data_IF_384397587876
#
_entry.id   IF_384397587876
#
_cell.length_a   1.000
_cell.length_b   1.000
_cell.length_c   1.000
_cell.angle_alpha   90.00
_cell.angle_beta   90.00
_cell.angle_gamma   90.00
#
_symmetry.space_group_name_H-M   'P 1'
#
loop_
_entity.id
_entity.type
_entity.pdbx_description
1 polymer ?
#
# COMPACT_ATOMS: atom_id res chain seq x y z
N UNK A 1 3.48 2.02 -3.57
CA UNK A 1 3.54 3.02 -4.37
C UNK A 1 3.08 3.09 -6.02
N UNK A 2 4.30 2.44 -6.39
CA UNK A 2 4.11 2.89 -7.99
C UNK A 2 2.80 3.01 -8.83
N UNK A 3 1.60 1.61 -8.52
CA UNK A 3 0.55 1.42 -8.57
C UNK A 3 -0.63 2.42 -8.38
N UNK A 4 -0.14 3.08 -6.82
CA UNK A 4 -1.05 4.58 -7.04
C UNK A 4 -0.77 5.45 -7.93
N UNK A 5 0.68 5.89 -8.17
CA UNK A 5 0.73 6.80 -8.76
C UNK A 5 0.33 6.58 -10.32
N UNK A 6 0.43 5.45 -10.67
CA UNK A 6 -0.49 5.13 -12.05
C UNK A 6 -1.74 5.36 -11.98
N UNK A 7 -2.59 5.69 -11.20
CA UNK A 7 -4.19 5.47 -11.04
C UNK A 7 -4.35 6.94 -11.34
N UNK A 8 -3.10 7.80 -10.61
CA UNK A 8 -3.36 9.33 -10.23
C UNK A 8 -3.15 10.09 -10.96
N UNK A 9 -2.14 10.19 -12.59
CA UNK A 9 -2.12 10.98 -12.93
C UNK A 9 -2.84 12.01 -13.48
N UNK A 10 -4.07 11.96 -14.22
CA UNK A 10 -5.34 12.54 -14.43
C UNK A 10 -5.60 13.12 -13.11
N UNK A 11 -5.88 12.75 -12.10
CA UNK A 11 -6.43 13.78 -11.16
C UNK A 11 -5.42 14.65 -10.51
N UNK A 12 -4.52 14.47 -10.25
CA UNK A 12 -3.27 15.85 -10.21
C UNK A 12 -3.56 16.73 -11.34
N UNK A 13 -3.82 16.67 -12.70
CA UNK A 13 -4.11 17.45 -13.69
C UNK A 13 -5.36 18.06 -13.59
N UNK A 14 -6.39 17.44 -12.79
CA UNK A 14 -7.71 17.99 -12.16
C UNK A 14 -7.31 19.07 -11.20
N UNK A 15 -6.42 18.65 -10.18
CA UNK A 15 -6.36 19.80 -9.37
C UNK A 15 -5.12 20.79 -9.93
N UNK A 16 -4.21 21.25 -11.06
CA UNK A 16 -3.95 22.23 -11.76
C UNK A 16 -2.49 21.60 -11.28
N UNK A 17 -2.11 19.89 -10.75
CA UNK A 17 -0.69 19.53 -10.53
C UNK A 17 -0.02 18.84 -11.93
N UNK A 18 0.78 19.52 -12.05
CA UNK A 18 1.93 18.64 -12.81
C UNK A 18 2.91 17.94 -12.56
N UNK A 19 3.12 16.85 -12.68
CA UNK A 19 3.88 16.11 -11.55
C UNK A 19 5.03 15.11 -12.38
N UNK A 20 6.42 15.57 -12.14
CA UNK A 20 7.56 14.72 -12.58
C UNK A 20 7.74 13.78 -11.18
N UNK A 21 8.47 12.30 -11.66
CA UNK A 21 9.05 11.76 -10.77
C UNK A 21 10.34 11.23 -10.70
N UNK A 22 11.06 11.76 -9.32
CA UNK A 22 12.08 10.85 -9.83
C UNK A 22 12.76 9.74 -9.06
N UNK A 23 13.11 9.05 -10.18
CA UNK A 23 13.43 7.36 -9.46
C UNK A 23 15.13 7.56 -8.62
N UNK A 24 14.81 6.88 -7.55
CA UNK A 24 16.34 7.11 -6.71
C UNK A 24 17.32 5.98 -6.47
N UNK A 25 16.03 4.51 -7.15
CA UNK A 25 17.03 3.36 -7.34
C UNK A 25 17.92 3.41 -7.98
N UNK A 26 18.72 2.08 -8.09
CA UNK A 26 19.93 1.78 -8.74
C UNK A 26 19.13 1.18 -10.64
N UNK A 27 18.42 0.85 -10.63
CA UNK A 27 17.62 0.66 -11.76
C UNK A 27 16.63 1.21 -12.10
N UNK A 28 16.03 1.59 -12.95
CA UNK A 28 14.45 2.03 -13.16
C UNK A 28 13.69 0.70 -13.31
N UNK A 29 12.66 0.61 -12.68
CA UNK A 29 11.66 -0.22 -12.65
C UNK A 29 11.14 -0.85 -14.12
N UNK A 30 10.31 -1.78 -14.42
CA UNK A 30 9.15 -1.80 -15.23
C UNK A 30 8.41 -0.77 -15.05
N UNK A 31 7.41 -0.76 -13.94
CA UNK A 31 7.01 0.35 -14.18
C UNK A 31 7.18 1.75 -14.62
N UNK A 32 7.95 2.13 -14.82
CA UNK A 32 8.55 3.45 -15.49
C UNK A 32 7.83 3.98 -16.57
N UNK A 33 7.89 3.19 -17.65
CA UNK A 33 7.04 3.23 -19.09
C UNK A 33 5.98 3.55 -18.74
N UNK A 34 4.70 2.79 -17.98
CA UNK A 34 3.78 3.18 -17.31
C UNK A 34 3.23 4.52 -17.24
N UNK A 35 4.56 4.64 -16.42
CA UNK A 35 4.55 6.12 -15.26
C UNK A 35 3.89 7.52 -16.72
N UNK A 36 5.19 7.08 -17.69
CA UNK A 36 5.45 7.50 -18.85
C UNK A 36 4.15 7.55 -19.77
N UNK A 37 3.40 7.26 -19.56
CA UNK A 37 2.21 6.81 -20.31
C UNK A 37 1.03 7.62 -19.44
N UNK A 38 1.15 7.27 -18.48
CA UNK A 38 0.48 7.99 -17.85
C UNK A 38 0.11 9.45 -17.31
N UNK A 39 1.17 9.62 -18.60
CA UNK A 39 1.92 11.68 -18.12
C UNK A 39 2.43 11.75 -16.98
N UNK A 40 3.61 11.06 -16.71
CA UNK A 40 4.37 11.59 -15.58
C UNK A 40 5.92 11.98 -16.36
N UNK A 41 6.37 12.90 -16.04
CA UNK A 41 7.99 13.00 -16.59
C UNK A 41 8.88 11.78 -15.63
N UNK A 42 9.50 10.66 -15.91
CA UNK A 42 9.93 9.95 -14.78
C UNK A 42 11.85 10.34 -15.17
N UNK A 43 11.95 11.13 -14.36
CA UNK A 43 13.84 11.41 -14.54
C UNK A 43 14.28 10.08 -13.20
N UNK A 44 15.34 9.46 -13.72
CA UNK A 44 16.67 8.47 -13.17
C UNK A 44 17.66 9.29 -12.49
N UNK A 45 17.63 8.89 -10.92
CA UNK A 45 18.61 10.29 -10.29
C UNK A 45 18.69 9.10 -9.51
N UNK A 46 19.99 7.50 -9.17
CA UNK A 46 20.00 6.98 -8.32
C UNK A 46 20.88 7.50 -7.24
N UNK A 47 20.00 7.09 -6.19
CA UNK A 47 20.36 7.50 -4.98
C UNK A 47 21.23 6.62 -3.93
N UNK A 48 22.44 6.51 -3.96
CA UNK A 48 23.28 5.59 -3.20
C UNK A 48 23.58 6.01 -1.21
N UNK A 49 22.96 5.02 -0.47
CA UNK A 49 23.04 5.86 0.75
C UNK A 49 24.43 5.22 1.65
N UNK A 50 24.90 4.35 0.63
CA UNK A 50 26.35 3.99 1.20
C UNK A 50 27.69 4.87 0.85
N UNK A 51 28.52 4.84 1.71
CA UNK A 51 29.83 5.57 1.98
C UNK A 51 30.64 5.63 0.67
N UNK A 52 30.97 4.32 -0.42
CA UNK A 52 31.60 3.81 -0.97
C UNK A 52 32.15 4.85 -1.84
N UNK A 53 30.79 5.76 -2.77
CA UNK A 53 31.09 6.47 -3.82
C UNK A 53 30.70 8.09 -3.58
N UNK A 54 31.66 8.91 -3.56
CA UNK A 54 31.77 10.05 -3.09
C UNK A 54 30.93 10.37 -4.36
N UNK A 55 31.81 10.38 -5.88
CA UNK A 55 31.28 11.00 -7.27
C UNK A 55 29.94 10.75 -7.31
N UNK A 56 29.14 9.74 -7.56
CA UNK A 56 27.80 9.49 -7.82
C UNK A 56 26.91 10.49 -6.91
N UNK A 57 27.50 10.43 -5.56
CA UNK A 57 26.57 11.42 -5.08
C UNK A 57 26.41 12.87 -5.35
N UNK A 58 27.63 13.20 -5.60
CA UNK A 58 28.06 14.69 -5.95
C UNK A 58 27.53 15.10 -7.08
N UNK A 59 27.34 14.04 -8.16
CA UNK A 59 26.08 14.37 -9.19
C UNK A 59 24.58 14.16 -9.01
N UNK A 60 24.23 13.53 -8.01
CA UNK A 60 22.59 13.52 -7.29
C UNK A 60 22.38 14.49 -6.80
N UNK A 61 23.17 15.03 -5.71
CA UNK A 61 23.10 15.99 -5.47
C UNK A 61 22.61 17.39 -6.25
N UNK A 62 23.77 17.75 -7.15
CA UNK A 62 24.03 18.53 -8.38
C UNK A 62 22.86 18.55 -9.03
N UNK A 63 22.69 17.26 -9.89
CA UNK A 63 20.91 17.06 -10.59
C UNK A 63 19.87 17.42 -9.77
N UNK A 64 19.65 16.67 -8.71
CA UNK A 64 18.48 17.09 -7.72
C UNK A 64 18.16 18.43 -7.57
N UNK A 65 19.30 18.68 -7.34
CA UNK A 65 19.07 20.48 -6.85
C UNK A 65 18.84 21.46 -8.02
N UNK A 66 19.62 21.36 -8.74
CA UNK A 66 19.23 21.72 -10.85
C UNK A 66 17.63 21.81 -10.67
N UNK A 67 17.19 20.42 -11.12
CA UNK A 67 16.03 19.66 -10.95
C UNK A 67 15.01 20.77 -10.15
N UNK A 68 15.35 20.35 -8.98
CA UNK A 68 14.44 21.26 -7.85
C UNK A 68 14.33 23.09 -8.49
N UNK A 69 15.50 23.54 -8.79
CA UNK A 69 15.21 25.07 -9.54
C UNK A 69 14.89 25.44 -10.54
N UNK A 70 14.36 24.17 -11.41
CA UNK A 70 14.01 24.61 -12.54
C UNK A 70 11.97 24.80 -12.79
N UNK A 71 11.45 25.12 -11.35
CA UNK A 71 10.72 25.84 -11.03
C UNK A 71 9.38 25.02 -10.19
N UNK A 72 9.75 24.25 -9.57
CA UNK A 72 8.60 22.99 -8.59
C UNK A 72 8.50 24.11 -7.48
N UNK A 73 7.01 24.09 -7.74
CA UNK A 73 6.52 24.42 -6.14
C UNK A 73 6.32 23.40 -4.89
N UNK A 74 6.25 22.28 -5.21
CA UNK A 74 6.19 21.23 -3.90
C UNK A 74 7.18 19.63 -4.86
N UNK A 75 7.65 19.50 -3.39
CA UNK A 75 8.65 18.39 -3.69
C UNK A 75 8.36 17.43 -2.34
N UNK A 76 7.88 16.14 -3.05
CA UNK A 76 7.22 15.39 -2.33
C UNK A 76 8.02 14.06 -2.11
N UNK A 77 8.17 13.72 -0.84
CA UNK A 77 9.37 12.47 -0.68
C UNK A 77 8.72 11.47 -0.12
N UNK A 78 9.16 10.18 -0.80
CA UNK A 78 8.22 8.84 -0.38
C UNK A 78 9.46 8.05 0.08
N UNK A 79 10.47 8.41 0.36
CA UNK A 79 11.46 7.52 0.72
C UNK A 79 12.14 7.57 1.97
N UNK A 80 12.74 6.63 2.40
CA UNK A 80 12.86 6.68 4.19
C UNK A 80 14.63 6.45 4.17
N UNK A 81 15.24 6.76 2.71
CA UNK A 81 16.40 6.87 2.66
C UNK A 81 16.49 8.49 2.38
N UNK A 82 17.33 9.21 3.03
CA UNK A 82 17.34 10.90 2.26
C UNK A 82 16.92 11.52 2.97
N UNK A 83 15.56 11.64 3.51
CA UNK A 83 14.80 13.14 3.30
C UNK A 83 15.18 14.11 4.02
N UNK A 84 16.34 14.44 4.77
CA UNK A 84 16.95 15.08 4.97
C UNK A 84 17.88 15.61 4.45
N UNK A 85 18.23 15.29 3.40
CA UNK A 85 19.24 15.67 2.27
C UNK A 85 18.22 16.34 0.70
N UNK A 86 17.08 16.07 0.64
CA UNK A 86 16.08 15.95 -0.70
C UNK A 86 15.37 16.98 0.07
N UNK A 87 15.59 16.97 1.43
CA UNK A 87 14.53 18.61 1.95
C UNK A 87 15.12 19.49 2.22
N UNK A 88 16.64 19.72 2.21
CA UNK A 88 17.93 20.56 2.32
C UNK A 88 17.93 21.31 1.02
N UNK A 89 17.98 20.33 0.25
CA UNK A 89 18.37 20.59 -1.72
C UNK A 89 17.27 21.77 -1.72
N UNK A 90 16.22 21.00 -1.51
CA UNK A 90 14.59 21.62 -2.53
C UNK A 90 14.58 22.78 -1.62
N UNK A 91 14.74 22.81 -0.64
CA UNK A 91 14.79 24.17 0.25
C UNK A 91 15.84 25.31 0.01
N UNK A 92 17.14 25.02 -0.45
CA UNK A 92 18.34 25.58 -1.01
C UNK A 92 17.79 25.86 -2.18
N UNK A 93 17.18 24.80 -2.84
CA UNK A 93 16.57 25.51 -4.75
C UNK A 93 15.65 26.55 -4.46
N UNK A 94 14.84 26.87 -3.76
CA UNK A 94 13.68 27.93 -3.56
C UNK A 94 12.12 27.30 -3.09
N UNK A 95 11.90 25.89 -3.56
CA UNK A 95 10.85 25.29 -3.32
C UNK A 95 10.18 25.55 -2.21
N UNK A 96 8.48 25.63 -2.57
CA UNK A 96 8.11 26.74 -1.39
C UNK A 96 7.90 25.60 -0.89
N UNK A 97 7.13 24.16 -0.96
CA UNK A 97 6.30 23.11 0.14
C UNK A 97 7.36 22.31 -0.38
N UNK A 98 7.62 21.57 0.81
CA UNK A 98 8.02 20.30 1.08
C UNK A 98 6.97 19.26 1.72
N UNK A 99 7.17 18.31 1.84
CA UNK A 99 6.01 17.07 1.83
C UNK A 99 7.28 15.93 2.24
N UNK A 100 6.51 14.93 2.88
CA UNK A 100 7.61 13.73 2.95
C UNK A 100 6.21 12.64 3.53
N UNK A 101 5.99 11.18 3.07
CA UNK A 101 5.39 10.83 3.84
C UNK A 101 5.65 9.14 3.78
N UNK A 102 6.03 8.87 5.23
CA UNK A 102 6.39 7.24 5.42
C UNK A 102 4.95 6.27 4.97
N UNK A 103 5.58 5.29 4.49
CA UNK A 103 4.91 4.10 3.87
C UNK A 103 4.68 3.21 4.71
N UNK A 104 5.63 2.89 5.80
CA UNK A 104 5.64 1.73 6.74
C UNK A 104 5.33 2.14 8.36
N UNK A 105 5.46 1.34 9.44
CA UNK A 105 5.28 1.25 10.45
C UNK A 105 6.95 0.99 10.84
N UNK A 106 7.92 1.78 10.35
CA UNK A 106 9.39 1.32 11.54
C UNK A 106 9.67 1.53 12.63
N UNK A 107 10.04 0.28 12.58
CA UNK A 107 10.18 0.04 14.04
C UNK A 107 11.51 -0.35 14.42
N UNK A 108 12.19 0.86 14.25
CA UNK A 108 13.92 1.16 14.33
C UNK A 108 14.16 0.97 15.78
N UNK A 109 15.02 0.23 16.50
CA UNK A 109 15.85 0.62 17.63
C UNK A 109 17.56 0.73 17.64
N UNK A 110 17.73 1.20 18.79
CA UNK A 110 18.75 2.03 19.49
C UNK A 110 19.07 3.39 18.97
N UNK A 111 20.76 3.40 18.28
CA UNK A 111 21.16 4.31 17.53
C UNK A 111 20.18 5.18 16.65
N UNK A 112 20.12 3.66 15.79
CA UNK A 112 19.62 3.99 14.58
C UNK A 112 18.05 4.78 14.44
N UNK A 113 17.43 4.23 15.62
CA UNK A 113 16.07 5.53 16.28
C UNK A 113 15.86 6.75 16.56
N UNK A 114 17.37 6.98 17.25
CA UNK A 114 17.39 8.66 17.75
C UNK A 114 18.48 9.15 16.52
N UNK A 115 18.89 8.87 15.50
CA UNK A 115 19.33 9.13 14.33
C UNK A 115 18.04 9.40 13.25
N UNK A 116 16.99 8.47 13.37
CA UNK A 116 15.87 8.53 12.70
C UNK A 116 14.60 9.55 13.43
N UNK A 117 14.79 10.20 14.78
CA UNK A 117 14.18 11.07 15.18
C UNK A 117 14.76 12.40 14.87
N UNK A 118 15.88 12.47 14.92
CA UNK A 118 16.61 13.65 14.75
C UNK A 118 16.62 13.92 13.03
N UNK A 119 16.55 12.94 11.97
CA UNK A 119 16.05 13.33 10.64
C UNK A 119 14.66 14.05 10.77
N UNK A 120 14.03 13.28 11.31
CA UNK A 120 12.17 13.98 11.34
C UNK A 120 12.17 15.17 11.99
N UNK A 121 13.22 15.73 12.67
CA UNK A 121 13.31 16.51 13.75
C UNK A 121 13.98 18.00 12.60
N UNK A 122 14.90 17.43 11.88
CA UNK A 122 15.35 18.55 10.68
C UNK A 122 14.84 19.08 10.19
N UNK A 123 13.78 17.40 8.99
CA UNK A 123 13.11 17.77 7.97
C UNK A 123 11.87 19.12 8.63
N UNK A 124 11.53 18.96 10.02
CA UNK A 124 10.76 20.12 10.45
C UNK A 124 11.22 21.37 10.40
N UNK A 125 12.01 21.34 11.00
CA UNK A 125 13.04 22.80 10.83
C UNK A 125 13.16 23.88 9.57
N UNK A 126 12.99 22.66 8.80
CA UNK A 126 13.35 23.56 7.62
C UNK A 126 12.16 23.40 6.37
N UNK A 127 10.97 22.93 7.34
CA UNK A 127 9.53 23.49 7.09
C UNK A 127 8.67 22.68 5.93
N UNK A 128 9.52 20.99 6.09
CA UNK A 128 8.54 19.81 5.54
C UNK A 128 7.56 19.51 6.93
N UNK A 129 6.56 18.98 6.05
CA UNK A 129 5.46 18.67 6.40
C UNK A 129 5.35 16.71 6.13
N UNK A 130 4.70 16.15 7.27
CA UNK A 130 4.88 14.91 7.24
C UNK A 130 3.09 14.54 6.88
N UNK A 131 2.51 13.63 6.09
CA UNK A 131 2.15 12.66 5.27
C UNK A 131 1.39 11.43 6.34
N UNK A 132 0.46 11.00 6.86
CA UNK A 132 -0.08 9.99 7.62
C UNK A 132 -0.73 9.22 6.91
N UNK A 133 -0.14 8.01 7.01
CA UNK A 133 -1.35 7.31 5.37
C UNK A 133 -2.67 6.27 6.22
N UNK A 134 -2.19 6.03 7.43
CA UNK A 134 -2.80 5.07 8.27
C UNK A 134 -2.84 5.58 9.92
N UNK A 135 -3.77 4.93 10.54
CA UNK A 135 -3.25 5.28 12.07
C UNK A 135 -2.19 4.91 12.30
N UNK A 136 -1.94 3.10 12.29
CA UNK A 136 -0.83 2.51 12.83
C UNK A 136 0.50 3.66 12.50
N UNK A 137 0.42 4.03 11.25
CA UNK A 137 1.78 4.86 10.73
C UNK A 137 1.92 6.20 11.67
N UNK A 138 0.46 7.14 11.65
CA UNK A 138 0.41 8.10 12.53
C UNK A 138 1.16 7.54 13.86
N UNK A 139 0.48 6.52 14.42
CA UNK A 139 1.00 6.27 16.13
C UNK A 139 2.08 6.02 15.78
N UNK A 140 2.71 5.26 15.00
CA UNK A 140 4.16 4.98 15.65
C UNK A 140 4.69 6.34 15.28
N UNK A 141 4.52 7.10 14.13
CA UNK A 141 5.13 8.80 14.41
C UNK A 141 5.72 9.61 15.31
N UNK A 142 4.03 9.32 15.87
CA UNK A 142 4.10 10.17 17.12
C UNK A 142 4.76 9.65 18.45
N UNK A 143 4.68 7.91 18.60
CA UNK A 143 5.31 7.90 19.80
C UNK A 143 6.73 7.62 19.69
N UNK A 144 7.24 7.29 18.78
CA UNK A 144 8.36 6.88 18.30
C UNK A 144 9.64 8.09 17.86
N UNK A 145 8.71 8.52 17.53
CA UNK A 145 9.75 10.16 16.94
C UNK A 145 9.18 11.10 17.15
N UNK A 146 8.23 11.29 17.91
CA UNK A 146 7.67 12.96 18.16
C UNK A 146 7.37 13.07 16.98
N UNK A 147 7.06 12.64 16.13
CA UNK A 147 6.47 13.58 14.54
C UNK A 147 5.18 13.16 14.55
N UNK A 148 4.63 14.65 14.59
CA UNK A 148 3.52 14.86 14.29
C UNK A 148 2.89 15.27 12.72
N UNK A 149 2.22 14.36 11.90
CA UNK A 149 1.70 15.04 10.17
C UNK A 149 0.26 15.29 10.27
N UNK A 150 -0.17 15.17 9.10
CA UNK A 150 -1.28 15.55 8.61
C UNK A 150 -1.68 13.92 7.89
N UNK A 151 -3.14 13.47 8.74
CA UNK A 151 -3.71 12.62 7.82
C UNK A 151 -3.81 12.74 6.68
N UNK A 152 -3.70 11.34 5.21
CA UNK A 152 -3.54 11.51 4.15
C UNK A 152 -3.64 10.27 3.71
N UNK A 153 -4.70 9.55 3.49
CA UNK A 153 -5.01 8.29 2.45
C UNK A 153 -4.17 7.76 1.24
N UNK A 154 -3.80 6.21 1.92
CA UNK A 154 -3.19 6.14 0.35
C UNK A 154 -4.48 5.87 -0.38
N UNK A 155 -4.65 5.66 -1.61
CA UNK A 155 -5.70 4.92 -2.48
C UNK A 155 -5.58 4.08 -3.78
N UNK A 156 -6.96 3.50 -4.25
CA UNK A 156 -6.57 2.22 -5.17
C UNK A 156 -7.36 3.00 -6.21
N UNK A 157 -7.28 2.63 -7.63
CA UNK A 157 -8.13 2.48 -8.22
C UNK A 157 -9.47 2.10 -8.54
N UNK A 158 -10.40 2.45 -8.08
CA UNK A 158 -11.82 2.25 -7.53
C UNK A 158 -12.53 1.96 -9.02
N UNK A 159 -12.11 2.80 -10.18
CA UNK A 159 -12.66 2.44 -11.61
C UNK A 159 -12.15 0.52 -11.93
N UNK A 160 -11.28 0.55 -11.95
CA UNK A 160 -10.58 -0.99 -12.00
C UNK A 160 -11.06 -2.15 -11.17
N UNK A 161 -10.72 -1.72 -9.97
CA UNK A 161 -10.77 -2.24 -8.78
C UNK A 161 -12.30 -2.29 -8.40
N UNK A 162 -13.35 -3.08 -9.24
CA UNK A 162 -14.42 -3.39 -8.68
C UNK A 162 -15.22 -4.52 -8.87
N UNK A 163 -16.28 -4.93 -7.98
CA UNK A 163 -16.93 -5.94 -7.83
C UNK A 163 -17.03 -7.25 -9.28
N UNK A 164 -16.68 -8.20 -9.32
CA UNK A 164 -17.47 -8.91 -10.92
C UNK A 164 -19.15 -8.79 -11.06
N UNK A 165 -19.26 -8.89 -12.40
CA UNK A 165 -20.73 -9.82 -12.53
C UNK A 165 -20.79 -11.26 -12.53
N UNK A 166 -21.40 -12.17 -12.30
CA UNK A 166 -21.87 -13.05 -12.27
C UNK A 166 -21.19 -14.10 -13.34
N UNK A 167 -20.65 -13.17 -14.57
CA UNK A 167 -20.27 -13.84 -15.70
C UNK A 167 -19.03 -13.94 -15.67
N UNK A 168 -18.57 -12.51 -15.22
CA UNK A 168 -16.60 -12.11 -15.05
C UNK A 168 -15.79 -13.10 -14.13
N UNK A 169 -17.29 -13.35 -12.85
CA UNK A 169 -16.57 -14.03 -11.80
C UNK A 169 -16.69 -15.88 -12.07
N UNK A 170 -17.62 -16.46 -12.70
CA UNK A 170 -17.37 -17.58 -13.18
C UNK A 170 -16.41 -17.82 -14.75
N UNK A 171 -15.84 -16.87 -15.02
CA UNK A 171 -14.98 -16.53 -16.27
C UNK A 171 -13.97 -16.48 -15.86
N UNK A 172 -13.13 -16.10 -14.54
CA UNK A 172 -12.13 -15.63 -13.79
C UNK A 172 -12.16 -16.86 -13.14
N UNK A 173 -13.09 -18.11 -12.39
CA UNK A 173 -13.04 -19.33 -11.52
C UNK A 173 -12.25 -20.35 -12.98
N UNK A 174 -13.44 -20.11 -14.23
CA UNK A 174 -12.69 -21.59 -15.34
C UNK A 174 -11.32 -21.59 -15.80
N UNK A 175 -10.84 -19.77 -16.07
CA UNK A 175 -9.82 -19.74 -16.56
C UNK A 175 -8.28 -20.25 -15.28
N UNK A 176 -8.43 -20.04 -13.86
CA UNK A 176 -8.20 -20.62 -12.63
C UNK A 176 -7.90 -22.90 -13.25
N UNK A 177 -8.89 -22.80 -13.67
CA UNK A 177 -9.23 -24.39 -13.55
C UNK A 177 -10.00 -24.41 -11.89
N UNK A 178 -10.82 -23.69 -11.51
CA UNK A 178 -10.76 -23.92 -10.04
C UNK A 178 -12.47 -24.28 -9.90
N UNK A 179 -12.93 -25.34 -9.54
CA UNK A 179 -14.24 -25.54 -9.77
C UNK A 179 -15.15 -24.87 -9.10
N UNK A 180 -16.45 -25.41 -9.43
CA UNK A 180 -17.52 -24.62 -8.37
C UNK A 180 -17.54 -24.64 -6.73
N UNK A 181 -17.31 -26.19 -6.47
CA UNK A 181 -17.24 -26.40 -5.39
C UNK A 181 -15.96 -25.99 -4.58
N UNK A 182 -14.71 -25.76 -4.86
CA UNK A 182 -13.69 -24.85 -4.30
C UNK A 182 -13.98 -24.21 -3.61
N UNK A 183 -13.33 -23.96 -2.96
CA UNK A 183 -13.06 -22.38 -1.91
C UNK A 183 -11.48 -21.88 -2.64
N UNK A 184 -11.95 -20.65 -3.19
CA UNK A 184 -10.88 -20.05 -3.68
C UNK A 184 -10.22 -19.19 -2.69
N UNK A 185 -8.93 -19.49 -2.20
CA UNK A 185 -8.60 -18.55 -1.08
C UNK A 185 -7.13 -17.44 -1.88
N UNK A 186 -6.91 -16.28 -1.86
CA UNK A 186 -6.21 -16.19 -2.58
C UNK A 186 -5.56 -14.59 -2.17
N UNK A 187 -4.12 -14.80 -1.96
CA UNK A 187 -3.09 -13.69 -1.15
C UNK A 187 -2.01 -12.73 -2.21
N UNK A 188 -2.34 -11.94 -1.71
CA UNK A 188 -1.34 -10.99 -2.88
C UNK A 188 0.10 -10.17 -2.11
N UNK A 189 0.95 -10.27 -2.53
CA UNK A 189 2.26 -9.88 -1.79
C UNK A 189 3.65 -11.01 -2.31
N UNK A 190 4.80 -10.11 -2.39
CA UNK A 190 5.78 -10.48 -2.41
C UNK A 190 6.76 -11.57 -1.48
N UNK A 191 6.72 -12.87 -1.80
CA UNK A 191 7.42 -13.75 -0.31
C UNK A 191 8.77 -13.00 0.36
N UNK A 192 7.78 -12.83 1.58
CA UNK A 192 9.49 -11.97 2.46
C UNK A 192 8.67 -12.74 3.87
N UNK A 193 9.20 -12.39 5.27
CA UNK A 193 9.35 -13.24 6.41
C UNK A 193 7.88 -11.92 6.72
N UNK A 194 7.67 -10.41 6.59
CA UNK A 194 6.93 -9.78 6.85
C UNK A 194 5.71 -10.05 6.50
N UNK A 195 5.05 -10.29 5.36
CA UNK A 195 3.88 -11.17 4.86
C UNK A 195 3.42 -12.07 5.18
N UNK A 196 4.31 -13.26 5.75
CA UNK A 196 3.78 -14.43 6.37
C UNK A 196 3.17 -15.48 5.79
N UNK A 197 2.99 -15.82 4.43
CA UNK A 197 2.61 -16.46 3.44
C UNK A 197 2.61 -17.80 3.80
N UNK A 198 3.57 -18.61 4.40
CA UNK A 198 3.81 -19.32 5.46
C UNK A 198 2.45 -19.79 6.36
N UNK A 199 2.06 -19.24 7.23
CA UNK A 199 0.68 -19.53 8.06
C UNK A 199 -0.30 -19.79 6.84
N UNK A 200 -0.71 -19.43 5.67
CA UNK A 200 -1.80 -19.47 4.45
C UNK A 200 -1.19 -21.34 4.30
N UNK A 201 -0.40 -21.45 4.23
CA UNK A 201 -0.18 -23.07 3.99
C UNK A 201 0.18 -23.62 4.78
N UNK A 202 0.34 -23.58 5.84
CA UNK A 202 -0.36 -23.83 7.56
C UNK A 202 -1.41 -24.09 8.07
N UNK A 203 -2.00 -23.12 7.52
CA UNK A 203 -3.65 -23.38 8.07
C UNK A 203 -4.67 -24.61 6.93
N UNK A 204 -4.12 -24.49 5.50
CA UNK A 204 -4.80 -24.95 4.59
C UNK A 204 -5.49 -26.43 5.33
N UNK A 205 -4.15 -27.62 6.04
CA UNK A 205 -4.12 -28.57 6.47
C UNK A 205 -5.00 -29.04 7.46
N UNK A 206 -5.27 -27.83 8.44
CA UNK A 206 -6.22 -27.36 9.79
C UNK A 206 -7.51 -27.19 9.01
N UNK A 207 -7.80 -27.08 7.90
CA UNK A 207 -9.27 -26.74 7.23
C UNK A 207 -10.40 -28.11 7.38
N UNK A 208 -11.49 -27.65 7.70
CA UNK A 208 -12.20 -29.34 7.42
C UNK A 208 -12.06 -30.09 6.29
N UNK A 209 -12.32 -31.35 6.62
CA UNK A 209 -12.53 -31.48 4.98
C UNK A 209 -13.25 -31.89 4.08
N UNK A 210 -14.54 -31.14 4.61
CA UNK A 210 -15.72 -30.31 3.70
C UNK A 210 -14.96 -28.99 2.98
N UNK A 211 -14.15 -28.59 3.54
CA UNK A 211 -13.77 -27.23 2.63
C UNK A 211 -12.79 -27.71 1.46
N UNK A 212 -13.24 -27.63 -0.13
CA UNK A 212 -12.46 -28.16 -0.73
C UNK A 212 -11.69 -26.63 -1.24
N UNK A 213 -10.32 -26.62 -0.53
CA UNK A 213 -9.73 -25.62 -0.44
C UNK A 213 -9.06 -25.28 -2.16
N UNK A 214 -8.23 -24.29 -2.60
CA UNK A 214 -7.81 -23.80 -3.42
C UNK A 214 -6.93 -22.72 -3.38
N UNK A 215 -5.53 -22.79 -3.55
CA UNK A 215 -4.67 -21.42 -2.45
C UNK A 215 -4.40 -20.51 -4.05
N UNK A 216 -4.24 -19.33 -4.39
CA UNK A 216 -3.54 -18.27 -5.12
C UNK A 216 -2.71 -17.61 -4.65
N UNK A 217 -1.43 -17.97 -4.57
CA UNK A 217 -0.22 -17.15 -4.29
C UNK A 217 -0.05 -15.59 -5.43
N UNK A 218 0.11 -14.87 -4.89
CA UNK A 218 0.58 -14.10 -6.21
C UNK A 218 1.53 -12.83 -5.70
N UNK A 219 2.80 -13.23 -6.81
CA UNK A 219 3.73 -12.27 -5.98
C UNK A 219 5.14 -12.81 -6.13
N UNK A 220 6.09 -12.02 -6.12
CA UNK A 220 7.45 -12.66 -6.89
C UNK A 220 7.56 -13.80 -5.54
N UNK A 221 8.35 -14.75 -5.81
CA UNK A 221 9.07 -15.66 -4.65
C UNK A 221 10.53 -15.28 -5.05
N UNK A 222 10.71 -15.78 -3.59
CA UNK A 222 12.32 -15.72 -3.22
C UNK A 222 12.82 -16.89 -3.60
N UNK A 223 14.90 -16.29 -4.12
CA UNK A 223 15.81 -17.78 -5.01
C UNK A 223 15.26 -18.72 -4.54
N UNK A 224 14.67 -19.12 -3.24
CA UNK A 224 15.25 -20.30 -3.06
C UNK A 224 13.60 -21.32 -2.84
N UNK A 225 12.50 -20.62 -2.98
CA UNK A 225 11.30 -20.93 -3.06
C UNK A 225 10.62 -21.36 -1.74
N UNK A 226 11.05 -20.77 -0.82
CA UNK A 226 10.36 -21.81 0.69
C UNK A 226 8.64 -21.82 1.03
N UNK A 227 8.01 -20.71 0.03
CA UNK A 227 7.00 -21.81 0.09
C UNK A 227 6.42 -21.93 -0.66
N UNK A 228 6.78 -22.71 -1.77
CA UNK A 228 6.87 -24.00 -2.77
C UNK A 228 7.19 -25.36 -1.50
N UNK A 229 8.26 -25.27 -1.23
CA UNK A 229 9.19 -26.07 -0.85
C UNK A 229 7.82 -26.66 0.75
N UNK A 230 7.63 -25.58 1.35
CA UNK A 230 6.21 -25.62 2.35
C UNK A 230 5.38 -26.28 1.96
N UNK A 231 4.53 -25.71 0.76
CA UNK A 231 3.52 -26.48 0.32
C UNK A 231 3.88 -28.08 -0.25
N UNK A 232 4.62 -28.10 -0.99
CA UNK A 232 5.30 -29.97 -0.70
C UNK A 232 5.43 -30.65 0.32
N UNK A 233 6.39 -30.19 1.29
CA UNK A 233 6.05 -30.85 3.08
C UNK A 233 4.98 -30.85 3.37
N UNK A 234 3.93 -29.93 3.43
CA UNK A 234 2.39 -30.45 3.46
C UNK A 234 1.72 -31.00 2.93
N UNK A 235 2.34 -31.85 2.10
CA UNK A 235 1.42 -32.34 0.70
C UNK A 235 0.54 -31.51 0.21
N UNK A 236 0.29 -29.82 -0.14
CA UNK A 236 -0.83 -29.17 -0.59
C UNK A 236 -0.45 -28.53 -2.34
N UNK A 237 0.38 -29.22 -2.41
CA UNK A 237 1.34 -28.29 -4.01
C UNK A 237 -0.51 -28.73 -5.01
N UNK A 238 -1.26 -29.78 -5.07
CA UNK A 238 -1.89 -29.76 -5.75
C UNK A 238 -3.06 -28.75 -5.37
N UNK A 239 -3.66 -28.52 -4.37
CA UNK A 239 -4.38 -27.44 -4.34
C UNK A 239 -3.66 -26.13 -4.01
N UNK A 240 -2.71 -25.71 -4.31
CA UNK A 240 -1.78 -24.69 -4.08
C UNK A 240 -1.18 -24.47 -6.06
N UNK A 241 -1.37 -22.81 -6.26
CA UNK A 241 -0.47 -22.44 -7.48
C UNK A 241 0.08 -21.13 -7.22
N UNK A 242 1.46 -21.00 -7.59
CA UNK A 242 2.28 -19.64 -7.68
C UNK A 242 1.91 -19.21 -8.78
N UNK A 243 1.59 -17.96 -9.32
CA UNK A 243 1.80 -17.23 -9.79
C UNK A 243 2.64 -16.00 -10.28
N UNK A 244 3.72 -16.19 -8.76
CA UNK A 244 4.45 -15.33 -9.89
C UNK A 244 4.01 -13.71 -9.78
N UNK A 245 5.04 -12.63 -10.61
CA UNK A 245 4.49 -11.27 -10.48
C UNK A 245 3.52 -11.66 -11.56
N UNK A 246 2.25 -10.65 -11.05
CA UNK A 246 1.24 -10.42 -12.30
C UNK A 246 0.92 -8.48 -12.65
N UNK A 247 0.95 -8.60 -13.97
CA UNK A 247 0.63 -6.74 -13.69
C UNK A 247 -0.37 -6.26 -13.30
N UNK A 248 -1.95 -7.48 -13.42
CA UNK A 248 -3.03 -6.98 -13.12
C UNK A 248 -3.56 -7.89 -12.50
N UNK A 249 -4.10 -8.46 -11.22
CA UNK A 249 -4.46 -9.20 -10.46
C UNK A 249 -5.95 -8.90 -10.43
N UNK A 250 -6.85 -8.32 -11.14
CA UNK A 250 -8.04 -8.36 -10.50
C UNK A 250 -9.25 -9.59 -10.62
N UNK A 251 -8.70 -10.52 -12.06
CA UNK A 251 -9.74 -11.20 -12.17
C UNK A 251 -9.17 -12.39 -11.35
N UNK A 252 -7.89 -12.58 -10.44
CA UNK A 252 -8.00 -13.61 -9.84
C UNK A 252 -8.30 -13.30 -8.44
N UNK A 253 -8.89 -11.83 -8.16
CA UNK A 253 -9.59 -11.25 -6.87
C UNK A 253 -11.13 -11.98 -7.13
N UNK A 254 -11.59 -11.54 -8.73
CA UNK A 254 -12.60 -11.78 -8.74
C UNK A 254 -12.96 -13.53 -8.79
N UNK A 255 -12.12 -14.19 -8.84
CA UNK A 255 -12.20 -15.52 -8.52
C UNK A 255 -12.26 -16.55 -6.65
N UNK A 256 -11.67 -15.23 -6.16
CA UNK A 256 -11.58 -15.39 -4.41
C UNK A 256 -13.01 -15.81 -3.64
N UNK A 257 -13.05 -16.49 -3.21
CA UNK A 257 -14.33 -16.58 -1.86
C UNK A 257 -13.50 -15.97 -0.66
N UNK A 258 -12.76 -15.82 -0.67
CA UNK A 258 -11.30 -14.75 0.55
C UNK A 258 -9.90 -14.16 -0.33
N UNK A 259 -10.21 -13.36 0.28
CA UNK A 259 -8.71 -12.94 0.09
C UNK A 259 -8.23 -12.85 1.77
N UNK A 260 -6.81 -13.73 1.52
CA UNK A 260 -6.36 -13.77 3.13
C UNK A 260 -4.39 -12.82 2.89
N UNK A 261 -4.92 -11.74 4.13
CA UNK A 261 -3.44 -11.32 4.55
C UNK A 261 -2.78 -11.46 6.13
N UNK A 262 -2.29 -12.68 6.12
CA UNK A 262 -1.49 -12.85 7.61
C UNK A 262 -0.12 -11.93 8.23
N UNK A 263 -0.09 -10.45 7.50
CA UNK A 263 1.31 -9.69 7.56
C UNK A 263 1.52 -9.75 8.78
N UNK A 264 3.06 -9.72 9.22
CA UNK A 264 3.54 -9.40 10.45
C UNK A 264 3.64 -8.16 10.59
N UNK A 265 3.32 -7.55 9.37
CA UNK A 265 3.68 -5.45 9.41
C UNK A 265 3.28 -5.12 8.35
N UNK A 266 2.68 -4.23 8.14
CA UNK A 266 1.94 -3.14 7.47
C UNK A 266 2.01 -1.84 7.31
N UNK A 267 2.13 -1.21 6.27
CA UNK A 267 1.73 0.28 6.66
C UNK A 267 0.36 0.53 6.52
N UNK A 268 -0.13 0.56 5.57
CA UNK A 268 -1.74 0.06 5.26
C UNK A 268 -2.36 -0.98 4.76
N UNK A 269 -1.68 -1.86 4.00
CA UNK A 269 -2.08 -3.09 2.97
C UNK A 269 -2.97 -2.76 2.07
N UNK A 270 -2.37 -1.91 0.95
CA UNK A 270 -2.82 -1.89 -0.51
C UNK A 270 -3.77 -2.82 -1.59
N UNK A 271 -2.98 -3.80 -1.15
CA UNK A 271 -3.08 -5.34 -1.73
C UNK A 271 -4.47 -5.94 -0.87
N UNK A 272 -4.36 -5.42 0.47
CA UNK A 272 -6.05 -5.80 0.90
C UNK A 272 -7.27 -4.69 0.66
N UNK A 273 -7.15 -3.51 0.19
CA UNK A 273 -7.83 -2.83 -0.22
C UNK A 273 -8.71 -2.91 -1.64
N UNK A 274 -7.71 -3.49 -1.98
CA UNK A 274 -7.53 -3.54 -3.97
C UNK A 274 -8.85 -5.06 -3.64
N UNK A 275 -8.49 -5.92 -2.87
CA UNK A 275 -9.15 -7.20 -3.03
C UNK A 275 -10.63 -6.75 -1.80
N UNK A 276 -10.40 -5.69 -1.13
CA UNK A 276 -11.92 -5.80 -0.84
C UNK A 276 -12.52 -4.88 -1.61
N UNK A 277 -12.20 -3.57 -2.98
CA UNK A 277 -13.03 -3.25 -3.28
C UNK A 277 -13.24 -4.11 -4.94
N UNK A 278 -12.43 -5.40 -5.34
CA UNK A 278 -12.89 -6.16 -5.93
C UNK A 278 -13.80 -6.82 -5.33
N UNK A 279 -14.56 -6.83 -4.30
CA UNK A 279 -15.61 -7.82 -3.90
C UNK A 279 -15.23 -8.67 -3.05
N UNK A 280 -14.03 -9.20 -3.02
CA UNK A 280 -13.59 -10.45 -2.18
C UNK A 280 -13.57 -9.83 -0.69
N UNK A 281 -14.30 -11.12 0.10
CA UNK A 281 -14.51 -10.98 1.55
C UNK A 281 -12.52 -10.91 2.53
N UNK A 282 -12.58 -10.35 3.43
CA UNK A 282 -10.97 -9.93 3.57
C UNK A 282 -10.84 -11.04 5.31
N UNK A 283 -9.90 -11.65 4.68
CA UNK A 283 -9.27 -12.10 6.36
C UNK A 283 -8.11 -11.56 6.19
N UNK A 284 -7.48 -10.72 7.63
CA UNK A 284 -6.05 -10.22 8.13
C UNK A 284 -5.52 -10.16 9.30
N UNK A 285 -4.42 -9.90 9.51
CA UNK A 285 -3.94 -9.71 10.93
C UNK A 285 -4.35 -8.81 11.59
N UNK A 286 -4.80 -8.55 12.62
CA UNK A 286 -4.68 -7.34 13.47
C UNK A 286 -3.22 -6.89 13.86
N UNK A 287 -2.88 -6.67 13.06
CA UNK A 287 -1.51 -5.97 12.73
C UNK A 287 -1.54 -3.83 12.45
N UNK A 288 -0.77 -2.81 12.65
CA UNK A 288 -0.76 -1.81 12.20
C UNK A 288 -1.32 -1.52 10.72
N UNK A 289 -2.14 -0.44 10.10
CA UNK A 289 -2.39 -0.38 8.73
C UNK A 289 -3.66 -1.66 8.33
N UNK A 290 -2.92 -2.86 8.77
CA UNK A 290 -4.48 -3.86 8.43
C UNK A 290 -5.71 -3.83 9.31
N UNK A 291 -5.55 -3.02 10.43
CA UNK A 291 -6.57 -3.30 11.51
C UNK A 291 -7.54 -1.80 10.37
N UNK A 292 -6.53 -0.55 9.94
CA UNK A 292 -7.04 0.12 9.64
C UNK A 292 -7.91 0.17 8.53
N UNK A 293 -7.22 -1.13 7.47
CA UNK A 293 -8.66 -1.31 6.13
C UNK A 293 -9.55 -2.38 7.37
N UNK A 294 -9.69 -3.19 7.86
CA UNK A 294 -10.72 -3.83 8.95
C UNK A 294 -11.48 -2.84 9.13
N UNK A 295 -11.18 -1.90 10.08
CA UNK A 295 -12.15 -0.84 10.54
C UNK A 295 -12.96 -0.09 9.49
N UNK A 296 -12.49 0.04 8.30
CA UNK A 296 -13.21 0.47 6.88
C UNK A 296 -13.75 -0.34 6.31
N UNK A 297 -13.86 -1.42 6.77
CA UNK A 297 -15.17 -2.54 6.83
C UNK A 297 -16.13 -3.30 7.87
N UNK A 298 -17.35 -3.50 7.64
CA UNK A 298 -18.16 -4.32 8.64
C UNK A 298 -17.93 -5.50 8.88
N UNK A 299 -17.23 -6.43 7.78
CA UNK A 299 -17.09 -8.01 7.72
C UNK A 299 -16.01 -8.67 7.78
N UNK A 300 -14.87 -7.78 7.77
CA UNK A 300 -13.76 -8.03 8.00
C UNK A 300 -13.01 -9.35 8.36
N UNK A 301 -12.63 -10.49 8.69
CA UNK A 301 -12.07 -11.07 10.18
C UNK A 301 -10.54 -10.83 9.87
N UNK A 302 -10.23 -10.37 11.62
CA UNK A 302 -9.23 -10.20 11.97
C UNK A 302 -8.80 -11.51 12.83
N UNK A 303 -7.50 -12.17 12.51
CA UNK A 303 -7.10 -13.23 13.38
C UNK A 303 -5.40 -12.61 13.40
N UNK A 304 -4.78 -13.68 14.44
CA UNK A 304 -3.19 -13.39 14.65
C UNK A 304 -2.34 -13.54 13.58
N UNK A 305 -1.43 -13.12 13.31
CA UNK A 305 -0.43 -14.35 12.59
C UNK A 305 0.10 -15.43 12.89
N UNK A 306 -0.89 -16.06 13.50
CA UNK A 306 -0.57 -17.80 13.45
C UNK A 306 -1.69 -18.50 12.45
N UNK A 307 -0.84 -19.52 12.18
CA UNK A 307 -1.68 -19.99 11.17
C UNK A 307 -3.24 -21.36 11.91
N UNK A 308 -3.64 -21.39 13.06
CA UNK A 308 -4.42 -21.94 13.49
C UNK A 308 -5.95 -20.90 13.44
N UNK A 309 -5.23 -19.46 13.85
CA UNK A 309 -6.18 -18.60 13.57
C UNK A 309 -6.51 -18.19 12.51
N UNK A 310 -5.57 -18.15 11.85
CA UNK A 310 -5.95 -18.20 9.80
C UNK A 310 -6.91 -19.14 9.33
N UNK A 311 -6.89 -20.42 10.08
CA UNK A 311 -7.57 -21.60 9.89
C UNK A 311 -8.72 -21.19 10.00
N UNK A 312 -9.15 -21.17 11.36
CA UNK A 312 -10.42 -20.68 12.11
C UNK A 312 -11.40 -19.58 11.29
N UNK A 313 -10.75 -18.19 11.00
CA UNK A 313 -11.15 -17.52 10.07
C UNK A 313 -11.61 -17.72 8.78
N UNK A 314 -10.63 -19.12 7.66
CA UNK A 314 -11.38 -19.20 6.83
C UNK A 314 -12.50 -20.48 7.08
N UNK A 315 -12.17 -21.25 7.76
CA UNK A 315 -13.42 -21.93 8.53
C UNK A 315 -14.60 -21.46 8.44
N UNK A 316 -14.43 -20.55 9.36
CA UNK A 316 -15.72 -19.30 9.80
C UNK A 316 -16.23 -18.63 8.62
N UNK A 317 -15.48 -18.29 7.32
CA UNK A 317 -16.25 -17.84 6.11
C UNK A 317 -16.95 -18.85 5.22
N UNK A 318 -15.76 -20.10 5.36
CA UNK A 318 -16.27 -20.85 4.23
C UNK A 318 -17.90 -21.56 4.94
N UNK A 319 -18.35 -21.64 6.08
CA UNK A 319 -19.56 -21.82 6.78
C UNK A 319 -20.82 -21.03 6.40
N UNK A 320 -20.34 -19.78 6.37
CA UNK A 320 -21.46 -18.71 5.84
C UNK A 320 -22.23 -19.28 4.49
N UNK A 321 -23.64 -19.24 3.87
CA UNK A 321 -24.26 -19.38 2.79
C UNK A 321 -23.44 -18.12 1.53
N UNK A 322 -23.19 -19.08 0.39
CA UNK A 322 -22.37 -17.81 -0.30
C UNK A 322 -23.03 -16.95 -0.67
N UNK A 323 -24.98 -16.57 -0.66
CA UNK A 323 -24.81 -15.45 -0.60
C UNK A 323 -24.98 -14.52 -0.07
N UNK A 324 -24.97 -14.70 1.08
CA UNK A 324 -24.60 -13.48 2.30
C UNK A 324 -22.99 -13.51 2.51
N UNK A 325 -22.26 -14.18 2.28
CA UNK A 325 -20.71 -13.90 2.07
C UNK A 325 -20.45 -13.20 1.10
N UNK A 326 -21.51 -13.06 0.11
CA UNK A 326 -21.41 -12.15 -1.48
C UNK A 326 -22.07 -10.49 -0.87
N UNK A 327 -23.11 -10.78 -0.46
CA UNK A 327 -23.78 -9.73 0.43
C UNK A 327 -22.84 -8.99 0.86
N UNK A 328 -22.06 -9.02 2.30
CA UNK A 328 -21.37 -8.50 2.84
C UNK A 328 -20.17 -8.06 2.25
N UNK A 329 -19.54 -8.86 1.29
CA UNK A 329 -18.05 -8.56 0.43
C UNK A 329 -18.88 -7.33 -0.32
N UNK A 330 -20.23 -6.98 -1.26
CA UNK A 330 -20.64 -6.25 -1.79
C UNK A 330 -20.30 -4.87 -1.11
N UNK A 331 -21.11 -4.94 0.10
CA UNK A 331 -20.85 -3.77 1.27
C UNK A 331 -19.78 -3.13 1.86
N UNK A 332 -18.60 -3.88 2.22
CA UNK A 332 -17.46 -3.68 2.39
C UNK A 332 -16.47 -3.01 1.42
N UNK A 333 -16.98 -4.03 0.08
CA UNK A 333 -16.55 -3.16 -1.46
C UNK A 333 -17.32 -1.90 -1.77
N UNK A 334 -18.62 -1.12 -1.38
CA UNK A 334 -19.36 0.02 -1.43
C UNK A 334 -18.21 1.20 -0.42
N UNK A 335 -17.98 0.47 1.06
CA UNK A 335 -17.37 1.28 2.01
C UNK A 335 -15.92 1.84 1.42
N UNK A 336 -15.06 0.78 0.93
CA UNK A 336 -13.76 0.81 0.33
C UNK A 336 -13.88 1.80 -0.40
N UNK A 337 -14.57 1.77 -1.65
CA UNK A 337 -14.27 2.56 -2.89
C UNK A 337 -14.45 3.61 -2.76
N UNK A 338 -15.57 4.04 -1.78
CA UNK A 338 -15.81 5.48 -1.19
C UNK A 338 -15.21 5.99 -0.31
N UNK A 339 -14.36 5.67 0.12
CA UNK A 339 -13.20 5.94 1.03
C UNK A 339 -11.69 6.06 0.81
N UNK A 340 -11.05 5.01 -0.13
CA UNK A 340 -9.70 5.42 -1.08
C UNK A 340 -9.47 5.65 -2.06
N UNK A 341 -11.10 6.21 -3.08
CA UNK A 341 -10.80 6.56 -4.33
C UNK A 341 -9.16 7.15 -4.61
N UNK A 342 -9.19 7.12 -5.64
CA UNK A 342 -7.92 8.49 -6.35
C UNK A 342 -8.52 9.70 -5.98
N UNK A 343 -9.74 9.81 -6.33
CA UNK A 343 -10.18 11.25 -6.07
C UNK A 343 -9.92 12.07 -4.84
N UNK A 344 -10.63 11.38 -3.73
CA UNK A 344 -10.61 11.17 -2.36
C UNK A 344 -8.98 10.97 -1.80
N UNK A 345 -8.08 10.73 -1.98
CA UNK A 345 -6.31 10.55 -1.75
C UNK A 345 -5.98 12.10 -2.02
N UNK A 346 -5.96 11.91 -3.40
CA UNK A 346 -5.36 12.84 -3.74
C UNK A 346 -5.45 14.41 -3.44
N UNK A 347 -7.15 15.00 -2.90
CA UNK A 347 -7.32 15.86 -2.73
C UNK A 347 -7.43 15.57 -1.39
N UNK A 348 -6.71 14.78 -0.51
CA UNK A 348 -6.38 15.09 0.62
C UNK A 348 -5.28 15.21 1.12
N UNK A 349 -3.88 14.72 0.34
CA UNK A 349 -2.70 15.41 -0.33
C UNK A 349 -2.70 17.04 -0.66
N UNK A 350 -3.46 17.58 -1.62
CA UNK A 350 -3.80 18.76 -1.86
C UNK A 350 -4.30 20.10 -0.95
N UNK A 351 -5.41 19.67 0.06
CA UNK A 351 -5.81 19.92 0.61
C UNK A 351 -5.07 20.25 2.38
N UNK A 352 -4.85 18.98 2.34
CA UNK A 352 -3.79 19.06 3.41
C UNK A 352 -2.55 19.27 3.86
N UNK A 353 -1.93 18.33 3.23
CA UNK A 353 -0.78 18.21 2.51
C UNK A 353 0.31 19.81 2.07
N UNK A 354 -0.80 20.22 1.19
CA UNK A 354 0.11 21.14 0.34
C UNK A 354 -0.46 22.50 0.46
N UNK A 355 -1.53 22.55 1.01
CA UNK A 355 -2.25 23.74 1.01
C UNK A 355 -1.16 25.15 2.68
N UNK A 356 -1.43 26.20 1.97
CA UNK A 356 -0.65 27.10 2.81
C UNK A 356 -1.44 27.13 4.45
N UNK A 357 -0.91 27.10 5.30
CA UNK A 357 -1.76 27.28 6.74
C UNK A 357 -2.25 28.99 7.06
N UNK A 358 -2.24 29.65 6.03
CA UNK A 358 -2.59 31.31 6.40
C UNK A 358 -3.82 30.98 5.55
N UNK A 359 -4.38 29.52 5.19
CA UNK A 359 -5.90 29.93 4.96
C UNK A 359 -6.75 29.23 5.81
N UNK A 360 -6.29 28.01 6.59
CA UNK A 360 -6.58 27.60 7.37
C UNK A 360 -7.09 28.41 8.59
N UNK A 361 -5.78 29.35 8.97
CA UNK A 361 -6.34 30.38 10.01
C UNK A 361 -7.46 31.72 9.47
N UNK A 362 -7.44 31.76 8.31
CA UNK A 362 -8.49 32.97 7.87
C UNK A 362 -9.83 32.84 7.81
N UNK A 363 -10.57 30.95 7.02
CA UNK A 363 -11.12 30.39 7.73
C UNK A 363 -11.83 30.01 9.42
N UNK A 364 -10.79 30.14 9.80
CA UNK A 364 -10.98 30.00 11.13
C UNK A 364 -11.84 31.00 11.89
N UNK A 365 -11.20 32.33 11.59
CA UNK A 365 -11.09 33.63 12.25
C UNK A 365 -12.25 34.01 11.66
N UNK A 366 -13.12 33.56 10.28
CA UNK A 366 -14.39 34.33 9.88
C UNK A 366 -15.48 33.41 10.45
N UNK A 367 -15.25 31.99 10.95
CA UNK A 367 -16.39 31.23 11.45
C UNK A 367 -16.76 31.62 12.53
N UNK A 368 -15.81 33.07 13.54
CA UNK A 368 -15.72 33.22 15.21
C UNK A 368 -16.49 34.00 14.91
N UNK A 369 -16.45 35.38 13.75
CA UNK A 369 -16.63 36.31 13.37
C UNK A 369 -18.70 36.83 13.44
N UNK A 370 -19.03 35.17 13.26
CA UNK A 370 -20.51 35.89 13.37
C UNK A 370 -21.57 35.14 14.34
N UNK A 371 -21.20 34.35 15.38
CA UNK A 371 -22.31 34.89 16.59
C UNK A 371 -22.42 35.26 17.37
#
# INVERSE_FOLDING_TARGET
METMLLSSGKEWLRHGYRSDIVATADHVGPVADQLRVSGYRVHHHPFRSRWSSLLPRLSFVREFFLLCRSGYDVVHIHTEGGPPLFTLLAKLAGVRRIAVTPHNTFRFRGWLRIRKLCERHFVRMLGGRYGMISDGVEDCEKERFRNKGVRIWNWIDTEHFRPPSPLERQLARLSLGARLEDFVIVSIGNCNDAKNHGAILRAIPLLPAAIRSFYLHIGREQANCPEQKLAAELGILNKTRFLGSVDDPLHFLWAADVFVMPSLHEGLGVAALEAVAAGAPLICSRVDGLSDVAAATNHAVLTTTKHESVAQGISLLASLPISQLREQALEDSRSIRSRFSVHHGVRSIVHGLYAEQKLAHAIATQVWRRS
#
